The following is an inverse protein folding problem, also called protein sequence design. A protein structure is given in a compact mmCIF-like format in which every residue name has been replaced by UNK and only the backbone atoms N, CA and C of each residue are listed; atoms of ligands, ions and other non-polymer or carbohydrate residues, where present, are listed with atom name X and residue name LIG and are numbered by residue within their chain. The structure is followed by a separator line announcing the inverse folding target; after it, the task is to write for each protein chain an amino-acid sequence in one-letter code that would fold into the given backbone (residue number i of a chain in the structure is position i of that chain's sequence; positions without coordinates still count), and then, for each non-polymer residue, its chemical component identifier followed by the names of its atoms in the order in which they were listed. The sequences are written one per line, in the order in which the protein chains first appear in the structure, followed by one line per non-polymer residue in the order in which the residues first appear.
data_IF_501385026783
#
_entry.id   IF_501385026783
#
_cell.length_a   1.000
_cell.length_b   1.000
_cell.length_c   1.000
_cell.angle_alpha   90.00
_cell.angle_beta   90.00
_cell.angle_gamma   90.00
#
_symmetry.space_group_name_H-M   'P 1'
#
loop_
_entity.id
_entity.type
_entity.pdbx_description
1 polymer ?
#
# COMPACT_ATOMS: atom_id res chain seq x y z
N UNK A 1 0.36 -27.94 -2.81
CA UNK A 1 -1.06 -28.01 -2.84
C UNK A 1 -1.48 -29.23 -2.02
N UNK A 2 -0.81 -30.09 -1.81
CA UNK A 2 -0.70 -31.27 -1.04
C UNK A 2 -0.56 -30.70 0.32
N UNK A 3 0.68 -30.64 0.36
CA UNK A 3 1.15 -29.65 1.48
C UNK A 3 0.41 -28.89 2.95
N UNK A 4 -0.20 -27.86 1.81
CA UNK A 4 -1.04 -27.19 2.88
C UNK A 4 -2.65 -27.76 2.92
N UNK A 5 -2.76 -29.27 2.59
CA UNK A 5 -3.89 -29.15 2.80
C UNK A 5 -3.34 -30.21 4.23
N UNK A 6 -2.43 -31.31 4.38
CA UNK A 6 -1.87 -31.66 5.31
C UNK A 6 -1.92 -30.71 6.67
N UNK A 7 -1.01 -29.82 6.55
CA UNK A 7 -1.09 -28.79 7.58
C UNK A 7 -2.11 -28.16 7.95
N UNK A 8 -3.55 -28.34 7.66
CA UNK A 8 -4.78 -27.95 7.57
C UNK A 8 -5.36 -29.00 8.75
N UNK A 9 -5.15 -30.19 8.02
CA UNK A 9 -5.19 -31.26 9.20
C UNK A 9 -4.84 -31.91 10.13
N UNK A 10 -3.53 -30.78 10.60
CA UNK A 10 -2.72 -31.01 12.10
C UNK A 10 -4.23 -31.38 12.72
N UNK A 11 -4.34 -32.04 13.90
CA UNK A 11 -5.39 -32.54 14.81
C UNK A 11 -6.12 -31.15 15.54
N UNK A 12 -5.17 -29.68 15.97
CA UNK A 12 -5.66 -28.54 16.24
C UNK A 12 -6.66 -27.98 15.91
N UNK A 13 -6.67 -27.47 14.37
CA UNK A 13 -8.38 -26.87 13.76
C UNK A 13 -9.24 -28.16 13.61
N UNK A 14 -8.94 -29.28 13.60
CA UNK A 14 -10.20 -30.20 13.65
C UNK A 14 -11.15 -29.77 14.73
N UNK A 15 -10.71 -29.37 15.83
CA UNK A 15 -10.74 -29.39 17.24
C UNK A 15 -11.49 -27.91 17.96
N UNK A 16 -11.33 -27.29 16.44
CA UNK A 16 -12.04 -25.66 16.78
C UNK A 16 -13.28 -25.61 17.02
N UNK A 17 -14.05 -25.15 17.83
CA UNK A 17 -15.74 -25.17 17.91
C UNK A 17 -16.26 -23.89 16.62
N UNK A 18 -17.09 -23.64 15.85
CA UNK A 18 -17.28 -22.59 14.66
C UNK A 18 -17.05 -21.41 15.28
N UNK A 19 -17.72 -20.53 16.10
CA UNK A 19 -16.98 -19.30 16.86
C UNK A 19 -15.01 -19.24 17.00
N UNK A 20 -14.55 -20.83 17.44
CA UNK A 20 -13.23 -20.21 17.62
C UNK A 20 -12.44 -20.11 16.18
N UNK A 21 -12.98 -21.25 15.30
CA UNK A 21 -12.80 -20.75 13.84
C UNK A 21 -12.87 -19.69 13.13
N UNK A 22 -13.57 -18.83 13.73
CA UNK A 22 -14.25 -17.67 12.92
C UNK A 22 -13.39 -16.48 13.42
N UNK A 23 -12.59 -16.74 14.70
CA UNK A 23 -11.79 -16.28 15.22
C UNK A 23 -10.37 -16.13 14.90
N UNK A 24 -10.02 -17.05 14.69
CA UNK A 24 -8.50 -17.46 13.97
C UNK A 24 -8.67 -16.86 12.37
N UNK A 25 -10.02 -16.88 11.72
CA UNK A 25 -9.84 -16.65 10.79
C UNK A 25 -9.83 -15.27 10.18
N UNK A 26 -10.19 -14.44 11.68
CA UNK A 26 -10.10 -13.08 11.56
C UNK A 26 -8.40 -12.78 11.78
N UNK A 27 -7.83 -13.55 12.76
CA UNK A 27 -6.20 -13.43 12.35
C UNK A 27 -5.72 -13.69 11.44
N UNK A 28 -6.20 -14.58 10.54
CA UNK A 28 -5.96 -14.57 9.10
C UNK A 28 -6.50 -13.35 8.38
N UNK A 29 -6.97 -12.77 8.56
CA UNK A 29 -7.42 -11.59 7.63
C UNK A 29 -6.66 -10.57 8.22
N UNK A 30 -6.17 -10.75 9.14
CA UNK A 30 -5.38 -9.37 9.53
C UNK A 30 -4.33 -9.22 9.17
N UNK A 31 -3.36 -10.59 9.16
CA UNK A 31 -2.20 -10.94 8.46
C UNK A 31 -2.71 -10.92 7.03
N UNK A 32 -3.30 -11.32 6.16
CA UNK A 32 -3.71 -10.58 4.56
C UNK A 32 -3.85 -9.64 4.75
N UNK A 33 -4.41 -8.54 5.66
CA UNK A 33 -4.41 -7.17 5.56
C UNK A 33 -2.91 -6.74 5.30
N UNK A 34 -2.03 -6.67 6.45
CA UNK A 34 -0.97 -6.73 7.05
C UNK A 34 -0.01 -6.62 5.47
N UNK A 35 -0.13 -7.94 4.81
CA UNK A 35 0.72 -8.49 3.66
C UNK A 35 0.27 -7.80 2.52
N UNK A 36 -1.52 -7.50 2.11
CA UNK A 36 -2.03 -6.34 0.99
C UNK A 36 -2.10 -7.53 0.33
N UNK A 37 -2.54 -9.00 0.73
CA UNK A 37 -2.25 -10.45 0.00
C UNK A 37 -2.80 -11.90 0.34
N UNK A 38 -3.51 -12.44 -0.22
CA UNK A 38 -4.12 -13.71 0.02
C UNK A 38 -2.87 -14.40 0.77
N UNK A 39 -2.58 -15.01 1.64
CA UNK A 39 -1.47 -16.00 2.53
C UNK A 39 -0.96 -16.97 1.47
N UNK A 40 -1.59 -17.50 0.94
CA UNK A 40 -0.98 -18.33 -0.34
C UNK A 40 -0.29 -17.81 -1.43
N UNK A 41 -0.25 -16.51 -1.27
CA UNK A 41 1.20 -16.08 -2.59
C UNK A 41 1.71 -15.43 -1.96
N UNK A 42 1.76 -15.24 -0.24
CA UNK A 42 2.53 -14.97 0.32
C UNK A 42 4.15 -15.37 0.71
N UNK A 43 5.15 -15.09 0.70
CA UNK A 43 6.47 -16.18 1.07
C UNK A 43 6.78 -16.62 2.43
N UNK A 44 5.99 -17.67 2.70
CA UNK A 44 6.43 -18.15 4.65
C UNK A 44 7.83 -17.98 4.64
N UNK A 45 8.97 -18.17 3.71
CA UNK A 45 10.28 -17.92 4.38
C UNK A 45 10.72 -16.26 4.84
N UNK A 46 9.77 -14.89 4.02
CA UNK A 46 10.63 -13.84 3.87
C UNK A 46 9.21 -12.50 4.19
N UNK A 47 7.89 -13.22 4.88
CA UNK A 47 6.64 -12.29 4.42
C UNK A 47 7.40 -10.87 5.57
N UNK A 48 8.39 -11.61 6.62
CA UNK A 48 8.52 -10.66 7.55
C UNK A 48 10.07 -10.23 7.69
N UNK A 49 10.60 -10.16 6.39
CA UNK A 49 11.79 -10.07 6.13
C UNK A 49 12.74 -8.84 6.96
N UNK A 50 11.22 -7.63 6.74
CA UNK A 50 11.79 -6.31 7.43
C UNK A 50 12.35 -6.40 8.99
N UNK A 51 11.88 -6.94 9.47
CA UNK A 51 11.90 -7.12 11.13
C UNK A 51 13.23 -8.44 11.71
N UNK A 52 14.40 -8.22 10.46
CA UNK A 52 15.20 -9.04 10.37
C UNK A 52 16.63 -7.07 10.80
N UNK A 53 15.34 -6.33 10.96
CA UNK A 53 16.83 -4.87 11.84
C UNK A 53 15.76 -4.54 12.33
N UNK A 54 15.99 -3.55 13.63
CA UNK A 54 15.19 -2.73 14.43
C UNK A 54 14.27 -2.05 13.78
N UNK A 55 12.73 -2.22 13.98
CA UNK A 55 11.97 -1.16 13.53
C UNK A 55 11.83 -0.16 14.61
N UNK A 56 11.07 0.96 14.12
CA UNK A 56 10.20 1.93 14.82
C UNK A 56 9.63 1.56 15.92
N UNK A 57 10.29 1.97 17.46
CA UNK A 57 9.94 2.18 18.68
C UNK A 57 8.44 3.19 18.79
N UNK A 58 7.75 3.01 19.73
CA UNK A 58 6.77 3.66 20.11
C UNK A 58 5.37 3.34 20.13
N UNK A 59 4.17 4.28 20.07
CA UNK A 59 2.81 3.61 19.94
C UNK A 59 2.33 4.21 18.00
N UNK A 60 1.67 3.26 17.41
CA UNK A 60 1.56 3.66 16.13
C UNK A 60 0.42 4.70 16.18
N UNK A 61 0.32 5.63 15.54
CA UNK A 61 -0.30 7.13 15.71
C UNK A 61 -0.90 7.26 14.15
N UNK A 62 -2.06 8.32 14.64
CA UNK A 62 -3.31 8.40 13.05
C UNK A 62 -2.68 9.83 12.23
N UNK A 63 -2.06 9.91 11.62
CA UNK A 63 -1.95 11.91 11.19
C UNK A 63 -3.74 12.22 11.18
N UNK A 64 -4.70 12.95 11.90
CA UNK A 64 -5.91 13.26 12.18
C UNK A 64 -5.65 14.63 10.79
N UNK A 65 -4.95 15.36 10.77
CA UNK A 65 -5.07 16.08 9.68
C UNK A 65 -5.10 15.54 8.14
N UNK A 66 -4.90 14.03 8.01
CA UNK A 66 -4.79 13.50 6.78
C UNK A 66 -2.98 13.89 6.44
N UNK A 67 -2.78 12.61 5.84
CA UNK A 67 -1.46 12.27 4.96
C UNK A 67 -1.15 13.63 4.09
N UNK A 68 -1.95 14.10 3.03
CA UNK A 68 -2.13 14.84 1.67
C UNK A 68 -1.24 16.41 2.40
N UNK A 69 -1.66 16.91 3.89
CA UNK A 69 -0.86 17.73 4.27
C UNK A 69 0.71 17.89 4.37
N UNK A 70 0.99 16.19 4.72
CA UNK A 70 2.82 16.34 4.96
C UNK A 70 3.11 16.54 2.79
N UNK A 71 2.78 16.10 1.98
CA UNK A 71 3.15 15.60 0.78
C UNK A 71 2.74 17.19 0.11
N UNK A 72 2.03 17.78 0.73
CA UNK A 72 1.91 19.57 0.14
C UNK A 72 2.59 20.04 0.61
N UNK A 73 3.25 20.39 2.11
CA UNK A 73 4.49 20.53 2.38
C UNK A 73 5.77 20.27 1.69
N UNK A 74 5.98 19.00 1.59
CA UNK A 74 7.32 18.56 0.42
C UNK A 74 7.41 19.04 -0.46
N UNK A 75 5.90 19.32 -1.68
CA UNK A 75 5.97 19.55 -2.88
C UNK A 75 6.22 20.78 -3.10
N UNK A 76 5.83 21.86 -1.86
CA UNK A 76 5.87 23.43 -1.72
C UNK A 76 7.30 23.67 -2.61
N UNK A 77 7.25 24.76 -3.68
CA UNK A 77 8.43 25.72 -4.15
C UNK A 77 9.21 24.44 -5.40
N UNK A 78 8.33 23.40 -5.52
CA UNK A 78 8.02 22.32 -6.70
C UNK A 78 8.05 22.58 -8.01
N UNK A 79 8.25 22.16 -8.86
CA UNK A 79 7.81 22.40 -10.43
C UNK A 79 7.02 20.68 -10.71
N UNK A 80 5.92 20.64 -10.85
CA UNK A 80 5.00 19.71 -10.47
C UNK A 80 3.88 20.02 -12.12
N UNK A 81 4.31 19.12 -12.79
CA UNK A 81 3.81 18.94 -13.86
C UNK A 81 2.37 17.43 -13.73
N UNK A 82 0.99 18.85 -13.56
CA UNK A 82 0.00 17.54 -13.59
C UNK A 82 -0.63 17.11 -15.18
N UNK A 83 -1.06 15.98 -15.11
CA UNK A 83 -1.76 15.35 -16.16
C UNK A 83 -0.17 14.99 -17.14
N UNK A 84 0.32 14.44 -17.22
CA UNK A 84 1.80 14.27 -17.93
C UNK A 84 2.13 13.06 -17.58
N UNK A 85 1.17 11.96 -18.40
CA UNK A 85 1.70 10.80 -18.15
C UNK A 85 2.92 10.41 -19.33
N UNK A 86 3.95 9.84 -18.61
CA UNK A 86 5.05 9.22 -19.30
C UNK A 86 4.64 7.78 -19.26
N UNK A 87 5.36 7.34 -21.07
CA UNK A 87 5.15 6.13 -21.31
C UNK A 87 6.17 5.86 -22.15
N UNK A 88 7.70 6.32 -21.81
CA UNK A 88 8.85 6.20 -22.38
C UNK A 88 9.97 6.69 -22.10
N UNK A 89 10.78 5.79 -21.69
CA UNK A 89 12.34 6.54 -20.79
C UNK A 89 13.40 6.28 -21.52
N UNK A 90 14.07 6.88 -22.71
CA UNK A 90 15.08 6.36 -23.28
C UNK A 90 16.53 6.95 -22.66
N UNK A 91 17.87 6.08 -22.89
CA UNK A 91 19.13 6.65 -22.64
C UNK A 91 19.34 7.56 -24.23
N UNK A 92 19.92 8.64 -24.12
CA UNK A 92 20.60 9.73 -25.20
C UNK A 92 21.85 9.26 -24.98
N UNK A 93 22.73 10.42 -25.81
CA UNK A 93 24.22 10.25 -25.87
C UNK A 93 24.68 10.89 -24.58
N UNK A 94 23.99 12.16 -24.25
CA UNK A 94 23.54 13.04 -23.48
C UNK A 94 22.76 12.92 -22.64
N UNK A 95 22.34 12.17 -21.10
CA UNK A 95 21.68 12.14 -20.32
C UNK A 95 20.21 10.99 -20.57
N UNK A 96 19.16 11.22 -20.43
CA UNK A 96 17.76 10.78 -21.13
C UNK A 96 16.53 11.41 -21.35
N UNK A 97 16.04 10.76 -22.47
CA UNK A 97 14.66 11.49 -22.87
C UNK A 97 13.72 10.95 -22.22
N UNK A 98 12.54 11.45 -22.24
CA UNK A 98 11.33 11.19 -21.30
C UNK A 98 10.39 11.36 -22.35
N UNK A 99 9.64 10.30 -22.92
CA UNK A 99 8.38 10.75 -23.89
C UNK A 99 7.22 11.01 -22.78
N UNK A 100 6.58 11.69 -23.04
CA UNK A 100 4.54 11.70 -22.28
C UNK A 100 3.16 11.79 -23.54
N UNK A 101 2.27 11.04 -22.72
CA UNK A 101 1.59 10.90 -23.67
C UNK A 101 0.82 11.71 -24.55
N UNK A 102 1.01 12.75 -24.70
CA UNK A 102 0.95 13.86 -25.28
C UNK A 102 1.02 14.34 -26.70
N UNK A 103 2.48 13.58 -26.47
CA UNK A 103 3.21 13.75 -27.72
C UNK A 103 5.02 15.48 -27.08
N UNK A 104 4.40 15.19 -25.94
CA UNK A 104 5.71 16.05 -25.87
C UNK A 104 7.14 15.12 -25.10
N UNK A 105 8.23 15.70 -25.39
CA UNK A 105 9.28 15.38 -25.52
C UNK A 105 10.21 16.02 -24.29
N UNK A 106 11.09 15.20 -23.24
CA UNK A 106 11.56 15.95 -21.75
C UNK A 106 12.83 15.53 -22.06
N UNK A 107 14.16 16.34 -22.29
CA UNK A 107 15.70 15.63 -21.91
C UNK A 107 16.01 16.50 -20.90
N UNK A 108 16.68 15.29 -19.89
CA UNK A 108 17.33 16.22 -18.75
C UNK A 108 18.89 15.04 -18.54
N UNK A 109 19.42 15.15 -17.70
CA UNK A 109 20.69 14.56 -17.49
C UNK A 109 20.79 13.17 -16.57
N UNK A 110 19.70 13.16 -16.01
CA UNK A 110 19.09 11.83 -15.12
C UNK A 110 17.88 12.18 -14.84
N UNK A 111 17.13 10.58 -14.32
CA UNK A 111 15.62 10.35 -14.26
C UNK A 111 15.25 9.81 -12.82
N UNK A 112 14.71 10.14 -12.16
CA UNK A 112 14.18 9.61 -11.02
C UNK A 112 12.96 8.80 -11.32
N UNK A 113 12.39 7.58 -10.97
CA UNK A 113 11.82 6.88 -11.38
C UNK A 113 11.22 6.64 -10.04
N UNK A 114 9.53 6.81 -9.82
CA UNK A 114 9.51 6.88 -8.81
C UNK A 114 7.51 6.08 -8.69
N UNK A 115 7.57 5.51 -9.76
CA UNK A 115 5.92 5.03 -10.40
C UNK A 115 5.98 3.86 -9.68
N UNK A 116 4.68 3.10 -9.22
CA UNK A 116 4.38 2.03 -8.66
C UNK A 116 4.64 1.07 -9.33
N UNK A 117 5.08 -0.51 -8.27
CA UNK A 117 5.53 -1.74 -8.69
C UNK A 117 4.68 -2.27 -10.03
N UNK A 118 3.63 -1.81 -9.48
CA UNK A 118 2.16 -2.59 -9.99
C UNK A 118 2.61 -2.07 -11.87
N UNK A 119 2.81 -0.74 -12.15
CA UNK A 119 2.79 0.26 -12.97
C UNK A 119 3.60 -0.42 -13.85
N UNK A 120 5.05 -0.90 -13.51
CA UNK A 120 6.42 -1.51 -13.62
C UNK A 120 6.16 -2.91 -14.52
N UNK A 121 5.19 -3.65 -13.70
CA UNK A 121 4.95 -4.99 -13.44
C UNK A 121 3.87 -5.01 -15.04
N UNK A 122 2.77 -3.82 -15.51
CA UNK A 122 2.03 -4.02 -16.82
C UNK A 122 3.34 -3.57 -17.71
N UNK A 123 4.11 -3.19 -17.59
CA UNK A 123 4.98 -2.44 -18.67
C UNK A 123 4.67 -1.19 -19.55
N UNK A 124 3.97 -0.03 -18.46
CA UNK A 124 3.47 0.99 -19.00
C UNK A 124 3.99 2.11 -19.22
N UNK A 125 5.65 1.88 -18.83
CA UNK A 125 6.39 2.62 -19.40
C UNK A 125 7.74 1.81 -19.80
N UNK A 126 7.74 2.09 -20.80
CA UNK A 126 8.97 1.25 -21.67
C UNK A 126 10.83 2.16 -21.52
N UNK A 127 11.42 1.29 -21.28
CA UNK A 127 12.87 1.82 -21.35
C UNK A 127 13.56 1.04 -22.45
N UNK A 128 14.28 2.13 -23.19
CA UNK A 128 15.20 2.28 -24.04
C UNK A 128 16.82 2.45 -23.56
N UNK A 129 17.85 1.76 -23.61
CA UNK A 129 17.63 0.24 -23.56
C UNK A 129 16.89 -0.68 -22.57
N UNK A 130 15.82 -1.77 -22.97
CA UNK A 130 15.60 -2.10 -21.82
C UNK A 130 15.86 -2.47 -20.45
N UNK A 131 15.43 -2.70 -19.33
CA UNK A 131 15.57 -2.64 -17.82
C UNK A 131 16.96 -3.90 -17.35
N UNK A 132 17.93 -4.07 -16.88
CA UNK A 132 18.78 -5.26 -16.64
C UNK A 132 17.77 -6.31 -16.10
N UNK A 133 18.40 -7.54 -16.68
CA UNK A 133 18.08 -8.49 -16.29
C UNK A 133 17.55 -9.08 -14.61
N UNK A 134 18.42 -8.63 -13.90
CA UNK A 134 18.11 -8.31 -12.62
C UNK A 134 17.19 -8.07 -11.97
N UNK A 135 17.11 -6.15 -12.30
CA UNK A 135 15.50 -5.50 -12.01
C UNK A 135 14.52 -6.02 -12.96
N UNK A 136 15.02 -6.35 -14.21
CA UNK A 136 13.22 -6.93 -14.61
C UNK A 136 12.59 -8.38 -13.74
N UNK A 137 13.37 -9.25 -13.21
CA UNK A 137 13.28 -10.22 -12.75
C UNK A 137 13.15 -9.85 -11.37
N UNK A 138 13.30 -8.95 -10.86
CA UNK A 138 12.79 -8.45 -9.04
C UNK A 138 11.44 -7.70 -9.17
N UNK A 139 11.28 -6.80 -10.30
CA UNK A 139 9.61 -6.27 -10.81
C UNK A 139 8.71 -7.40 -10.88
N UNK A 140 9.30 -9.03 -11.41
CA UNK A 140 8.27 -9.81 -11.64
C UNK A 140 8.02 -10.50 -10.39
N UNK A 141 9.05 -10.71 -9.48
CA UNK A 141 9.11 -11.38 -8.41
C UNK A 141 7.61 -10.73 -7.34
N UNK A 142 8.54 -9.69 -7.14
CA UNK A 142 7.70 -8.97 -5.88
C UNK A 142 6.16 -8.97 -6.03
N UNK A 143 5.39 -9.50 -5.07
CA UNK A 143 3.77 -9.11 -4.97
C UNK A 143 3.49 -7.49 -5.03
N UNK A 144 2.58 -7.24 -5.92
CA UNK A 144 2.46 -6.10 -5.57
C UNK A 144 0.72 -6.09 -5.09
N UNK A 145 0.94 -5.61 -3.82
CA UNK A 145 -0.72 -6.55 -3.05
C UNK A 145 -1.78 -4.92 -2.69
N UNK A 146 -3.30 -5.62 -2.98
CA UNK A 146 -4.06 -4.57 -2.84
C UNK A 146 -5.06 -4.76 -1.53
N UNK A 147 -5.40 -3.74 -1.15
CA UNK A 147 -6.67 -3.48 0.04
C UNK A 147 -7.32 -2.50 -0.21
N UNK A 148 -8.55 -2.45 -0.21
CA UNK A 148 -9.31 -1.54 -0.20
C UNK A 148 -9.84 -0.94 1.04
N UNK A 149 -10.43 0.74 1.09
CA UNK A 149 -10.85 1.29 2.65
C UNK A 149 -12.31 1.41 2.18
N UNK A 150 -13.00 1.74 3.28
CA UNK A 150 -14.23 2.02 3.34
C UNK A 150 -14.72 2.88 4.27
N UNK A 151 -14.84 4.36 3.85
CA UNK A 151 -15.58 4.91 5.30
C UNK A 151 -16.78 6.22 4.90
N UNK A 152 -17.64 5.43 6.15
CA UNK A 152 -18.61 6.07 6.01
C UNK A 152 -18.84 7.33 7.52
N UNK A 153 -19.18 8.06 7.00
CA UNK A 153 -19.24 9.34 8.05
C UNK A 153 -21.27 9.58 8.48
N UNK A 154 -21.13 9.83 9.82
CA UNK A 154 -22.71 9.36 10.30
C UNK A 154 -22.76 11.15 11.16
N UNK A 155 -24.22 11.43 11.11
CA UNK A 155 -24.24 12.49 11.96
C UNK A 155 -24.33 12.43 13.64
N UNK A 156 -24.13 11.23 14.25
CA UNK A 156 -24.15 11.34 14.72
C UNK A 156 -23.50 9.41 15.76
N UNK A 157 -22.31 9.80 16.94
CA UNK A 157 -21.83 8.52 17.44
C UNK A 157 -22.39 7.85 17.81
N UNK A 158 -23.44 6.78 16.92
CA UNK A 158 -23.47 5.69 17.41
C UNK A 158 -23.15 4.35 18.34
N UNK A 159 -21.65 4.59 18.46
CA UNK A 159 -20.67 3.51 18.92
C UNK A 159 -20.02 4.00 20.17
N UNK A 160 -20.68 5.53 20.83
CA UNK A 160 -19.86 5.78 22.03
C UNK A 160 -20.08 5.30 23.18
N UNK A 161 -20.75 4.18 23.62
CA UNK A 161 -20.57 2.81 24.03
C UNK A 161 -19.31 2.14 24.72
N UNK A 162 -18.36 2.01 23.05
CA UNK A 162 -17.31 1.58 22.88
C UNK A 162 -16.25 2.41 23.37
N UNK A 163 -16.60 3.93 23.14
CA UNK A 163 -15.71 4.87 24.02
C UNK A 163 -15.59 5.42 25.08
N UNK A 164 -16.53 4.81 26.03
CA UNK A 164 -16.63 4.60 27.53
C UNK A 164 -15.98 3.72 27.49
N UNK A 165 -15.48 2.44 27.45
CA UNK A 165 -14.47 1.70 27.84
C UNK A 165 -12.70 2.25 28.16
N UNK A 166 -12.88 1.42 29.39
CA UNK A 166 -11.28 1.77 29.90
C UNK A 166 -10.18 0.84 30.13
N UNK A 167 -9.18 1.08 28.68
CA UNK A 167 -9.12 2.19 27.94
C UNK A 167 -9.97 1.97 26.87
N UNK A 168 -10.19 3.14 26.19
CA UNK A 168 -10.95 3.96 25.48
C UNK A 168 -10.85 2.72 24.09
N UNK A 169 -12.03 2.70 23.52
CA UNK A 169 -11.52 1.65 21.96
C UNK A 169 -11.59 2.66 20.60
N UNK A 170 -10.06 2.43 20.35
CA UNK A 170 -10.16 3.33 18.88
C UNK A 170 -10.69 2.31 17.27
N UNK A 171 -10.80 1.63 17.53
CA UNK A 171 -11.04 0.28 16.75
C UNK A 171 -11.68 -1.09 17.70
N UNK A 172 -12.26 -1.37 16.51
CA UNK A 172 -13.31 -2.99 16.90
C UNK A 172 -13.25 -3.89 15.71
N UNK A 173 -13.39 -5.31 16.21
CA UNK A 173 -13.15 -6.99 15.18
C UNK A 173 -14.76 -6.69 14.61
N UNK A 174 -15.12 -7.07 13.50
CA UNK A 174 -16.12 -7.86 12.71
C UNK A 174 -15.78 -9.33 12.80
N UNK A 175 -15.69 -10.22 13.22
CA UNK A 175 -15.90 -11.70 13.40
C UNK A 175 -16.93 -12.18 11.66
N UNK A 176 -16.75 -12.17 11.43
CA UNK A 176 -17.86 -12.64 9.71
C UNK A 176 -17.20 -13.95 9.49
N UNK A 177 -18.21 -14.61 8.45
CA UNK A 177 -18.13 -16.15 8.46
C UNK A 177 -16.80 -16.11 7.53
N UNK A 178 -16.12 -17.44 7.42
CA UNK A 178 -14.37 -18.18 6.96
C UNK A 178 -14.42 -17.67 5.29
N UNK A 179 -14.70 -17.42 4.92
CA UNK A 179 -15.00 -17.28 3.02
C UNK A 179 -15.13 -15.71 2.98
N UNK A 180 -15.27 -15.09 3.79
CA UNK A 180 -15.85 -13.25 3.69
C UNK A 180 -14.39 -12.81 5.01
N UNK A 181 -13.86 -13.59 5.30
CA UNK A 181 -12.94 -13.03 6.73
C UNK A 181 -12.17 -11.47 6.14
N UNK A 182 -11.80 -11.13 4.87
CA UNK A 182 -11.37 -9.92 4.27
C UNK A 182 -12.34 -9.11 4.57
N UNK A 183 -13.82 -8.98 4.56
CA UNK A 183 -14.95 -8.10 4.46
C UNK A 183 -14.78 -7.70 5.68
N UNK A 184 -14.44 -5.98 6.09
CA UNK A 184 -14.47 -5.38 7.13
C UNK A 184 -14.23 -5.73 8.39
N UNK A 185 -13.16 -6.24 7.71
CA UNK A 185 -12.89 -7.28 9.17
C UNK A 185 -12.23 -6.65 10.33
N UNK A 186 -11.83 -5.12 10.33
CA UNK A 186 -11.81 -4.42 11.63
C UNK A 186 -12.58 -3.15 11.01
N UNK A 187 -12.36 -2.26 12.15
CA UNK A 187 -13.64 -1.09 12.12
C UNK A 187 -12.88 0.07 13.43
N UNK A 188 -12.28 1.37 12.72
CA UNK A 188 -11.39 1.96 13.01
C UNK A 188 -12.69 3.44 12.85
N UNK A 189 -12.25 3.96 14.52
CA UNK A 189 -13.08 5.44 14.38
C UNK A 189 -12.12 6.29 13.69
N UNK A 190 -12.28 6.87 12.65
CA UNK A 190 -11.63 8.30 12.44
C UNK A 190 -12.33 9.51 12.42
N UNK A 191 -12.91 9.56 13.32
CA UNK A 191 -13.66 10.74 14.11
C UNK A 191 -12.61 11.82 14.54
N UNK A 192 -12.79 12.81 13.54
CA UNK A 192 -11.55 14.00 13.65
C UNK A 192 -12.12 14.25 15.26
N UNK A 193 -11.08 14.65 16.43
CA UNK A 193 -11.06 14.75 17.75
C UNK A 193 -10.98 16.36 17.63
N UNK A 194 -10.27 17.10 17.29
CA UNK A 194 -9.53 18.74 17.48
C UNK A 194 -10.08 19.60 17.62
N UNK A 195 -11.48 19.89 17.38
CA UNK A 195 -12.13 21.15 17.61
C UNK A 195 -12.72 20.47 19.02
N UNK A 196 -12.98 19.52 19.44
CA UNK A 196 -14.18 18.99 20.70
C UNK A 196 -15.53 18.66 20.47
N UNK A 197 -15.89 19.01 19.15
CA UNK A 197 -16.75 18.98 18.75
C UNK A 197 -16.64 18.60 17.54
N UNK A 198 -17.13 17.05 17.00
CA UNK A 198 -16.77 16.71 15.43
C UNK A 198 -18.28 16.99 14.77
N UNK A 199 -17.80 17.46 13.40
CA UNK A 199 -19.30 17.76 12.83
C UNK A 199 -20.08 16.42 12.42
N UNK A 200 -18.88 15.36 11.66
CA UNK A 200 -19.38 14.35 11.70
C UNK A 200 -18.48 12.87 12.54
N UNK A 201 -19.26 11.60 12.47
CA UNK A 201 -18.43 10.64 12.97
C UNK A 201 -18.10 9.41 12.05
N UNK A 202 -16.72 9.47 11.98
CA UNK A 202 -16.26 8.39 10.71
C UNK A 202 -15.88 6.71 11.40
N UNK A 203 -16.41 5.79 10.32
CA UNK A 203 -15.88 5.13 11.02
C UNK A 203 -15.29 4.19 9.44
N UNK A 204 -14.37 4.26 9.28
CA UNK A 204 -12.97 3.11 8.19
C UNK A 204 -13.45 1.62 8.71
N UNK A 205 -13.28 0.74 7.25
CA UNK A 205 -12.71 -0.08 7.71
C UNK A 205 -12.14 -0.82 5.80
N UNK A 206 -11.50 -1.95 6.08
CA UNK A 206 -10.54 -2.45 4.82
C UNK A 206 -11.24 -3.88 4.29
N UNK A 207 -11.36 -4.05 2.99
CA UNK A 207 -11.39 -5.49 2.42
C UNK A 207 -9.89 -5.69 1.77
N UNK A 208 -9.55 -7.19 2.13
CA UNK A 208 -8.39 -7.52 1.91
C UNK A 208 -8.43 -9.05 1.60
N UNK A 209 -7.27 -9.44 1.34
CA UNK A 209 -7.38 -11.53 0.84
C UNK A 209 -8.32 -11.46 -0.09
N UNK A 210 -8.68 -12.73 -0.40
CA UNK A 210 -10.12 -13.42 -0.94
C UNK A 210 -11.54 -12.37 -1.73
N UNK A 211 -11.58 -11.92 0.08
CA UNK A 211 -12.74 -10.90 -0.30
C UNK A 211 -12.70 -9.87 -1.01
N UNK A 212 -11.69 -9.44 -1.48
CA UNK A 212 -11.61 -8.34 -2.89
C UNK A 212 -12.32 -8.93 -3.98
N UNK A 213 -12.66 -10.29 -4.20
CA UNK A 213 -13.34 -10.55 -5.60
C UNK A 213 -15.15 -10.98 -5.38
N UNK A 214 -15.10 -10.35 -3.81
CA UNK A 214 -16.58 -9.90 -3.94
C UNK A 214 -16.67 -8.58 -3.79
N UNK A 215 -16.20 -7.98 -3.35
CA UNK A 215 -16.17 -6.60 -3.69
C UNK A 215 -15.81 -6.09 -5.21
N UNK A 216 -15.12 -6.36 -5.57
CA UNK A 216 -14.84 -6.26 -7.77
C UNK A 216 -16.43 -6.46 -8.24
N UNK A 217 -17.41 -6.97 -7.37
CA UNK A 217 -18.39 -7.18 -8.43
C UNK A 217 -20.01 -6.50 -7.85
N UNK A 218 -19.20 -5.62 -6.93
CA UNK A 218 -20.06 -4.55 -6.11
C UNK A 218 -19.82 -3.29 -6.70
N UNK A 219 -21.15 -2.63 -7.00
CA UNK A 219 -20.83 -0.81 -6.73
C UNK A 219 -20.68 -0.01 -5.40
N UNK A 220 -20.17 0.95 -5.63
CA UNK A 220 -20.02 1.94 -4.28
C UNK A 220 -21.09 1.18 -3.42
N UNK A 221 -22.49 1.77 -3.59
CA UNK A 221 -23.06 1.78 -3.19
C UNK A 221 -23.69 0.62 -2.57
N UNK A 222 -23.36 -0.77 -3.23
CA UNK A 222 -23.84 -2.08 -2.67
C UNK A 222 -22.50 -2.49 -1.67
N UNK A 223 -20.94 -1.90 -1.91
CA UNK A 223 -20.44 -1.87 -0.66
C UNK A 223 -20.83 -1.29 0.28
N UNK A 224 -21.09 0.01 0.38
CA UNK A 224 -21.50 0.59 1.44
C UNK A 224 -23.00 0.23 2.35
N UNK A 225 -23.98 -0.52 1.63
CA UNK A 225 -24.97 -1.23 2.02
C UNK A 225 -24.65 -2.31 2.90
N UNK A 226 -23.43 -3.41 2.44
CA UNK A 226 -22.67 -4.13 3.25
C UNK A 226 -22.49 -3.78 4.39
N UNK A 227 -21.67 -2.64 4.05
CA UNK A 227 -20.98 -2.15 5.67
C UNK A 227 -22.03 -1.41 6.66
N UNK A 228 -22.85 -1.47 6.15
CA UNK A 228 -23.58 -0.65 7.03
C UNK A 228 -24.44 -1.66 7.71
N UNK A 229 -25.01 -3.15 6.86
CA UNK A 229 -25.52 -3.76 7.27
C UNK A 229 -25.03 -4.78 8.25
N UNK A 230 -23.64 -4.87 8.15
CA UNK A 230 -22.28 -5.18 8.99
C UNK A 230 -22.37 -5.02 10.66
N UNK A 231 -22.39 -3.08 10.70
CA UNK A 231 -22.81 -2.05 11.12
C UNK A 231 -23.73 -2.46 12.31
N UNK A 232 -25.17 -2.70 11.42
CA UNK A 232 -26.50 -3.48 12.52
C UNK A 232 -26.18 -4.42 12.72
N UNK A 233 -25.48 -5.36 12.10
CA UNK A 233 -25.27 -6.70 13.32
C UNK A 233 -24.36 -6.86 14.68
N UNK A 234 -23.28 -5.58 14.08
CA UNK A 234 -22.52 -5.49 15.35
C UNK A 234 -23.57 -4.48 17.06
N UNK A 235 -24.35 -3.34 16.18
CA UNK A 235 -25.14 -2.94 17.28
C UNK A 235 -25.88 -3.13 17.43
N UNK A 236 -27.02 -4.53 17.66
CA UNK A 236 -27.74 -4.68 17.69
C UNK A 236 -29.14 -3.88 18.81
N UNK A 237 -30.24 -3.43 18.46
CA UNK A 237 -31.09 -2.27 19.01
C UNK A 237 -30.59 -1.02 19.21
N UNK A 238 -29.61 -1.04 18.43
CA UNK A 238 -29.02 0.64 18.15
C UNK A 238 -29.74 0.96 16.70
N UNK A 239 -30.76 2.30 17.06
CA UNK A 239 -30.17 3.07 15.26
C UNK A 239 -29.31 3.26 14.66
N UNK A 240 -28.74 2.65 13.45
CA UNK A 240 -27.90 3.29 12.54
C UNK A 240 -28.65 3.99 11.62
N UNK A 241 -27.76 5.46 12.13
CA UNK A 241 -28.34 6.56 11.00
C UNK A 241 -27.87 6.67 9.59
N UNK A 242 -28.37 7.56 8.77
CA UNK A 242 -28.16 7.55 7.23
C UNK A 242 -27.10 7.83 7.22
N UNK A 243 -26.07 7.26 6.76
CA UNK A 243 -25.08 8.55 6.35
C UNK A 243 -25.30 9.66 5.54
N UNK A 244 -23.73 10.42 6.07
CA UNK A 244 -23.79 11.58 5.55
C UNK A 244 -22.81 12.16 4.74
N UNK A 245 -21.51 11.06 4.23
CA UNK A 245 -20.71 10.80 3.52
C UNK A 245 -20.16 9.58 3.38
N UNK A 246 -19.53 9.08 2.63
CA UNK A 246 -19.10 8.11 2.19
C UNK A 246 -18.09 8.10 1.04
N UNK A 247 -16.98 6.88 1.50
CA UNK A 247 -16.04 6.58 0.29
C UNK A 247 -15.67 5.25 0.07
N UNK A 248 -15.26 4.69 -0.99
CA UNK A 248 -14.84 3.32 -1.31
C UNK A 248 -13.88 3.44 -1.95
N UNK A 249 -12.66 3.49 -1.75
CA UNK A 249 -11.36 3.30 -3.10
C UNK A 249 -11.39 1.91 -3.45
N UNK A 250 -10.70 1.84 -4.93
CA UNK A 250 -10.88 1.23 -5.88
C UNK A 250 -9.00 0.94 -6.26
N UNK A 251 -7.95 1.09 -5.40
CA UNK A 251 -6.72 1.14 -5.83
C UNK A 251 -6.37 0.39 -6.65
N UNK A 252 -6.95 -1.22 -6.70
CA UNK A 252 -6.90 -2.24 -8.07
C UNK A 252 -6.75 -1.58 -9.32
N UNK A 253 -7.73 -0.71 -9.59
CA UNK A 253 -8.34 -0.18 -10.92
C UNK A 253 -7.95 1.26 -11.46
N UNK A 254 -7.49 1.33 -10.52
CA UNK A 254 -6.43 2.73 -10.49
C UNK A 254 -5.58 2.84 -11.67
N UNK A 255 -5.41 3.69 -12.72
CA UNK A 255 -4.98 3.28 -13.69
C UNK A 255 -3.19 3.60 -13.70
N UNK A 256 -2.51 4.76 -12.58
CA UNK A 256 -2.17 4.79 -12.59
C UNK A 256 -1.10 4.83 -11.49
N UNK A 257 -2.00 3.87 -10.76
CA UNK A 257 -1.48 2.93 -9.09
C UNK A 257 -1.35 1.67 -9.66
N UNK A 258 -2.44 0.76 -9.56
CA UNK A 258 -2.79 -0.28 -9.46
C UNK A 258 -2.91 -1.62 -8.32
N UNK A 259 -2.09 -0.25 -7.00
CA UNK A 259 -1.89 -1.58 -6.00
C UNK A 259 -1.89 -0.40 -4.65
N UNK A 260 -1.62 -1.56 -3.66
CA UNK A 260 -1.81 -0.05 -2.27
C UNK A 260 -0.45 -0.47 -1.60
N UNK A 261 0.30 -1.71 -1.71
CA UNK A 261 1.88 -1.63 -1.50
C UNK A 261 2.40 -3.10 -1.71
N UNK A 262 3.49 -3.38 -1.70
CA UNK A 262 4.44 -4.37 -2.36
C UNK A 262 4.51 -5.25 -1.27
N UNK A 263 4.44 -6.47 -1.32
CA UNK A 263 4.93 -7.73 -0.65
C UNK A 263 6.17 -8.58 -0.75
N UNK A 264 6.14 -9.57 0.08
CA UNK A 264 7.21 -10.72 -0.39
C UNK A 264 6.32 -11.41 -1.18
N UNK A 265 6.33 -12.14 -2.27
CA UNK A 265 5.43 -13.01 -2.66
C UNK A 265 6.48 -14.50 -2.68
N UNK A 266 6.05 -15.64 -2.85
CA UNK A 266 6.37 -16.71 -2.95
C UNK A 266 7.47 -16.57 -4.32
N UNK A 267 8.39 -17.31 -3.78
CA UNK A 267 9.98 -17.10 -4.75
C UNK A 267 10.48 -15.58 -4.93
N UNK A 268 10.28 -14.86 -3.81
CA UNK A 268 10.77 -13.45 -4.28
C UNK A 268 11.98 -13.41 -2.78
N UNK A 269 12.98 -12.75 -3.18
CA UNK A 269 13.67 -12.54 -2.38
C UNK A 269 14.25 -11.40 -1.76
N UNK A 270 14.55 -10.87 -0.37
CA UNK A 270 14.81 -9.79 0.18
C UNK A 270 15.50 -8.88 -0.66
N UNK A 271 16.33 -9.06 -1.51
CA UNK A 271 17.25 -8.47 -2.47
C UNK A 271 16.82 -8.17 -3.61
N UNK A 272 15.25 -8.19 -3.66
CA UNK A 272 14.50 -8.37 -4.84
C UNK A 272 14.26 -6.04 -4.75
N UNK A 273 14.26 -6.00 -3.31
CA UNK A 273 13.92 -4.33 -3.31
C UNK A 273 15.36 -3.67 -3.50
N UNK A 274 16.52 -4.58 -3.17
CA UNK A 274 17.98 -3.64 -3.35
C UNK A 274 18.14 -3.57 -5.12
N UNK A 275 17.16 -4.66 -5.83
CA UNK A 275 17.69 -5.07 -7.45
C UNK A 275 16.38 -3.59 -7.55
N UNK A 276 15.84 -4.07 -7.36
CA UNK A 276 14.20 -2.58 -7.70
C UNK A 276 14.83 -0.94 -7.30
N UNK A 277 16.02 -0.84 -5.95
CA UNK A 277 17.18 0.64 -6.08
C UNK A 277 17.97 0.50 -6.79
N UNK A 278 18.51 -0.28 -7.49
CA UNK A 278 19.58 0.05 -8.45
C UNK A 278 19.61 0.72 -9.57
N UNK A 279 20.21 1.74 -9.60
CA UNK A 279 20.52 2.73 -10.77
C UNK A 279 20.75 1.60 -12.38
N UNK A 280 20.23 2.70 -13.07
CA UNK A 280 20.86 2.13 -14.07
C UNK A 280 21.46 2.89 -15.05
N UNK A 281 22.64 2.75 -15.78
CA UNK A 281 23.53 3.15 -16.48
C UNK A 281 24.31 4.70 -15.85
N UNK A 282 24.12 4.85 -14.28
CA UNK A 282 24.32 6.42 -13.75
C UNK A 282 23.42 7.40 -13.86
N UNK A 283 22.22 6.88 -15.00
CA UNK A 283 21.64 7.74 -15.72
C UNK A 283 19.91 7.52 -14.96
N UNK A 284 19.26 6.35 -15.27
CA UNK A 284 17.95 6.29 -14.34
C UNK A 284 17.78 5.67 -13.01
N UNK A 285 17.50 6.30 -12.31
CA UNK A 285 17.34 6.17 -10.90
C UNK A 285 16.04 5.86 -10.53
N UNK A 286 16.04 4.94 -9.57
CA UNK A 286 14.27 4.21 -8.71
C UNK A 286 14.34 4.64 -7.13
N UNK A 287 13.41 5.47 -6.68
CA UNK A 287 12.84 5.75 -5.48
C UNK A 287 11.26 4.93 -5.25
N UNK A 288 10.92 5.20 -4.58
CA UNK A 288 9.65 4.45 -4.00
C UNK A 288 9.19 3.49 -2.68
N UNK A 289 8.39 2.93 -2.47
CA UNK A 289 8.32 1.48 -1.19
C UNK A 289 8.67 0.50 -2.08
N UNK A 290 8.59 0.32 -2.94
CA UNK A 290 8.93 -1.06 -3.79
C UNK A 290 10.45 -1.48 -3.93
N UNK A 291 11.28 0.07 -3.79
CA UNK A 291 13.03 0.46 -3.69
C UNK A 291 13.41 0.15 -2.34
N UNK A 292 12.99 -0.14 -1.28
CA UNK A 292 13.13 0.38 0.40
C UNK A 292 13.50 -1.22 0.84
N UNK A 293 13.68 -2.06 1.32
CA UNK A 293 14.70 -3.72 1.83
C UNK A 293 14.06 -3.19 3.59
N UNK A 294 14.25 -2.16 4.01
CA UNK A 294 13.85 -2.77 5.44
C UNK A 294 12.67 -1.76 6.12
N UNK A 295 12.24 -0.85 4.89
CA UNK A 295 10.71 -0.15 5.41
C UNK A 295 9.89 -0.26 4.10
N UNK A 296 9.67 -1.67 3.38
CA UNK A 296 8.75 -2.14 2.17
C UNK A 296 7.58 -1.12 3.11
N UNK A 297 6.15 -1.06 1.65
CA UNK A 297 5.18 -0.85 1.98
C UNK A 297 4.79 1.16 2.18
N UNK A 298 5.32 1.40 3.25
CA UNK A 298 5.52 2.31 4.44
C UNK A 298 5.48 3.47 3.52
N UNK A 299 4.89 5.09 3.98
CA UNK A 299 5.40 6.43 3.24
C UNK A 299 6.57 7.01 3.66
N UNK A 300 6.81 5.80 5.06
CA UNK A 300 8.18 6.86 5.62
C UNK A 300 9.36 5.85 4.85
N UNK A 301 9.36 5.02 4.21
CA UNK A 301 9.85 3.65 3.77
C UNK A 301 10.29 4.60 1.77
N UNK A 302 9.56 4.84 1.70
CA UNK A 302 8.82 5.77 0.50
C UNK A 302 10.12 7.12 0.51
N UNK A 303 9.72 7.73 1.92
CA UNK A 303 10.73 9.13 1.42
C UNK A 303 11.90 9.06 1.51
N UNK A 304 12.30 7.56 2.72
CA UNK A 304 13.73 7.48 2.96
C UNK A 304 14.58 7.22 1.56
N UNK A 305 13.77 6.55 0.90
CA UNK A 305 14.59 6.05 -0.58
C UNK A 305 14.07 7.06 -1.29
N UNK A 306 13.58 8.17 -1.56
CA UNK A 306 13.72 9.51 -2.00
C UNK A 306 15.17 10.14 -1.73
N UNK A 307 15.38 10.34 -0.27
CA UNK A 307 16.62 10.80 0.03
C UNK A 307 18.17 9.93 -0.84
N UNK A 308 17.98 8.71 -0.71
CA UNK A 308 18.95 7.80 -0.85
C UNK A 308 19.18 8.03 -2.13
N UNK A 309 17.90 8.05 -3.57
CA UNK A 309 17.99 8.00 -4.57
C UNK A 309 18.59 9.48 -5.35
N UNK A 310 18.40 10.51 -4.68
CA UNK A 310 18.71 11.95 -4.71
C UNK A 310 20.10 11.54 -4.30
N UNK A 311 20.20 11.19 -3.20
CA UNK A 311 22.42 11.41 -2.56
C UNK A 311 22.65 10.71 -3.72
N UNK A 312 22.56 9.53 -4.78
CA UNK A 312 23.18 8.64 -5.07
C UNK A 312 23.22 9.51 -6.77
N UNK A 313 22.22 10.14 -6.77
CA UNK A 313 22.42 11.01 -8.31
C UNK A 313 23.01 12.31 -8.23
N UNK A 314 23.64 12.69 -6.94
CA UNK A 314 24.05 14.08 -6.45
C UNK A 314 25.92 13.72 -6.69
N UNK A 315 25.88 12.46 -6.08
CA UNK A 315 27.45 11.68 -5.84
C UNK A 315 28.07 11.61 -7.08
N UNK A 316 27.08 10.72 -8.41
CA UNK A 316 27.67 10.27 -9.46
C UNK A 316 27.39 12.19 -10.19
N UNK A 317 27.09 12.72 -10.20
CA UNK A 317 26.97 14.41 -10.56
C UNK A 317 28.24 15.14 -10.32
N UNK A 318 28.75 14.78 -9.30
CA UNK A 318 29.92 15.39 -8.51
C UNK A 318 31.21 14.78 -9.10
N UNK A 319 31.41 13.38 -8.99
CA UNK A 319 32.06 12.74 -9.79
C UNK A 319 32.44 13.03 -11.43
N UNK A 320 31.62 12.93 -12.04
CA UNK A 320 31.42 13.43 -13.50
C UNK A 320 31.77 15.02 -13.57
N UNK A 321 31.86 15.81 -12.88
CA UNK A 321 32.32 17.17 -13.08
C UNK A 321 33.15 17.62 -12.41
N UNK A 322 33.94 16.70 -11.08
CA UNK A 322 34.84 16.97 -10.79
C UNK A 322 36.34 16.24 -11.87
N UNK A 323 35.62 15.31 -11.76
CA UNK A 323 36.56 14.69 -13.80
C UNK A 323 36.83 15.36 -14.67
N UNK A 324 36.31 16.63 -15.28
CA UNK A 324 36.23 17.39 -16.59
C UNK A 324 37.26 18.37 -15.98
N UNK A 325 37.42 19.03 -14.81
CA UNK A 325 37.99 19.86 -14.18
C UNK A 325 39.80 19.22 -14.18
N UNK A 326 39.96 17.81 -14.21
CA UNK A 326 41.66 17.18 -14.19
C UNK A 326 41.38 17.29 -15.75
N UNK A 327 41.09 17.09 -16.36
CA UNK A 327 41.60 17.68 -17.69
C UNK A 327 41.46 18.34 -18.61
N UNK A 328 41.93 19.65 -17.93
CA UNK A 328 41.78 21.27 -18.48
C UNK A 328 43.35 21.29 -17.53
#
# INVERSE_FOLDING_TARGET
MESQREFLDEKALVQMNPLEKRIFYWHIANSEYACGAPLEKVSASYWDQNEAIGQFDGRHSLLVDGAQKVVEAIAEDTTILLNKKVHKVKLIHRGVRVSLNDGTELEADKVLVTVPLAMLKKGNIQFEPPLPKRKADAIKRLGAGRIEKIAVAFPRCFWKDLKQKNPPVDYFAHVGPVEQRGLFHTIYDFTNRQDGSPKSFVLMSYVCGKSLEIFDKKTDDQVIKMFIETLRKLFPGKHIPKPVGQMVSRWGKDEDIGMSYSYMAVGSKPEDYDSMAAPVSDRIYFAGEATHRFFPQTMHGSYLSGIRATTWMLDDYLVDHTRSFSTL
#
